data_IF_723262526027
#
_entry.id   IF_723262526027
#
_cell.length_a   1.000
_cell.length_b   1.000
_cell.length_c   1.000
_cell.angle_alpha   90.00
_cell.angle_beta   90.00
_cell.angle_gamma   90.00
#
_symmetry.space_group_name_H-M   'P 1'
#
loop_
_entity.id
_entity.type
_entity.pdbx_description
1 polymer ?
#
# COMPACT_ATOMS: atom_id res chain seq x y z
N UNK A 1 -51.89 -12.60 9.61
CA UNK A 1 -51.32 -13.56 10.63
C UNK A 1 -49.79 -12.52 10.79
N UNK A 2 -49.31 -11.18 11.46
CA UNK A 2 -48.37 -11.50 11.98
C UNK A 2 -46.68 -11.87 11.45
N UNK A 3 -46.41 -10.61 11.30
CA UNK A 3 -45.56 -9.36 11.60
C UNK A 3 -43.91 -9.31 11.81
N UNK A 4 -43.50 -8.61 10.93
CA UNK A 4 -42.27 -8.40 10.84
C UNK A 4 -41.49 -7.47 12.12
N UNK A 5 -40.53 -7.60 13.29
CA UNK A 5 -40.35 -6.71 13.85
C UNK A 5 -38.73 -6.71 14.17
N UNK A 6 -38.36 -5.94 13.92
CA UNK A 6 -36.83 -5.16 14.66
C UNK A 6 -36.24 -5.71 15.66
N UNK A 7 -35.03 -6.11 15.62
CA UNK A 7 -34.01 -5.96 16.92
C UNK A 7 -33.09 -4.96 16.51
N UNK A 8 -33.33 -3.97 17.19
CA UNK A 8 -32.10 -2.85 17.89
C UNK A 8 -31.60 -3.78 19.28
N UNK A 9 -30.39 -3.69 19.89
CA UNK A 9 -30.25 -3.96 21.23
C UNK A 9 -28.47 -3.19 21.61
N UNK A 10 -28.66 -1.81 21.80
CA UNK A 10 -28.46 -1.53 22.99
C UNK A 10 -27.51 -1.65 23.78
N UNK A 11 -26.25 -1.34 23.71
CA UNK A 11 -25.44 -1.62 24.77
C UNK A 11 -24.50 0.41 25.18
N UNK A 12 -25.63 1.20 25.97
CA UNK A 12 -25.51 1.94 27.34
C UNK A 12 -23.76 3.04 26.84
N UNK A 13 -24.35 3.74 26.87
CA UNK A 13 -22.99 4.72 27.12
C UNK A 13 -22.54 4.88 29.19
N UNK A 14 -20.97 4.67 29.02
CA UNK A 14 -20.60 4.80 30.07
C UNK A 14 -20.23 6.48 29.97
N UNK A 15 -20.29 7.50 30.12
CA UNK A 15 -19.91 8.13 30.82
C UNK A 15 -18.99 8.53 31.90
N UNK A 16 -17.91 7.81 31.96
CA UNK A 16 -16.98 9.05 33.50
C UNK A 16 -16.23 10.03 32.92
N UNK A 17 -16.48 11.47 33.28
CA UNK A 17 -15.90 12.21 33.38
C UNK A 17 -14.84 12.84 34.43
N UNK A 18 -13.47 12.83 34.14
CA UNK A 18 -12.50 13.71 34.60
C UNK A 18 -11.71 12.75 35.85
N UNK A 19 -10.24 12.89 36.03
CA UNK A 19 -9.27 14.57 35.89
C UNK A 19 -7.70 13.80 35.32
N UNK A 20 -7.51 14.45 34.04
CA UNK A 20 -6.04 14.70 34.09
C UNK A 20 -5.19 14.91 34.57
N UNK A 21 -3.84 14.24 33.92
CA UNK A 21 -2.53 14.68 34.27
C UNK A 21 -1.59 14.54 33.17
N UNK A 22 -1.56 15.16 32.50
CA UNK A 22 -0.10 15.99 32.32
C UNK A 22 1.43 14.77 32.15
N UNK A 23 1.32 14.31 30.86
CA UNK A 23 2.40 13.99 30.22
C UNK A 23 2.48 15.05 29.06
N UNK A 24 3.26 15.99 29.59
CA UNK A 24 3.95 17.48 28.56
C UNK A 24 4.65 16.63 27.49
N UNK A 25 4.14 16.23 26.69
CA UNK A 25 5.12 16.05 25.66
C UNK A 25 5.86 17.14 24.80
N UNK A 26 6.81 17.65 24.63
CA UNK A 26 7.39 18.30 24.20
C UNK A 26 7.25 18.52 22.33
N UNK A 27 6.30 18.58 21.89
CA UNK A 27 5.57 17.69 20.60
C UNK A 27 5.85 19.21 19.74
N UNK A 28 6.07 20.06 19.87
CA UNK A 28 5.95 21.44 19.01
C UNK A 28 7.50 21.64 18.56
N UNK A 29 7.56 21.70 17.22
CA UNK A 29 8.89 21.80 16.35
C UNK A 29 8.68 21.49 15.14
N UNK A 30 9.78 22.52 14.72
CA UNK A 30 9.97 23.05 12.93
C UNK A 30 11.15 21.80 12.86
N UNK A 31 10.56 21.11 11.88
CA UNK A 31 12.35 19.86 11.52
C UNK A 31 12.02 19.60 10.13
N UNK A 32 13.30 19.73 9.08
CA UNK A 32 13.54 19.50 8.24
C UNK A 32 13.68 18.38 7.85
N UNK A 33 13.26 17.41 6.77
CA UNK A 33 13.81 16.37 6.05
C UNK A 33 13.69 16.05 4.75
N UNK A 34 14.64 15.57 4.44
CA UNK A 34 15.22 15.33 2.71
C UNK A 34 15.84 13.61 2.20
N UNK A 35 15.19 13.97 1.02
CA UNK A 35 15.79 12.65 0.64
C UNK A 35 16.23 12.46 -0.85
N UNK A 36 16.89 11.80 -1.53
CA UNK A 36 17.49 12.17 -2.68
C UNK A 36 17.44 10.52 -3.31
N UNK A 37 16.41 10.60 -4.64
CA UNK A 37 16.13 9.17 -4.97
C UNK A 37 17.27 9.35 -6.59
N UNK A 38 17.63 7.77 -6.42
CA UNK A 38 18.57 8.03 -7.59
C UNK A 38 18.04 7.07 -8.70
N UNK A 39 18.01 7.33 -10.14
CA UNK A 39 17.62 6.64 -11.51
C UNK A 39 16.10 6.78 -11.86
N UNK A 40 15.57 8.03 -11.06
CA UNK A 40 14.34 8.05 -11.40
C UNK A 40 13.35 8.20 -12.30
N UNK A 41 14.10 8.44 -13.45
CA UNK A 41 14.01 8.48 -14.63
C UNK A 41 13.77 7.53 -15.67
N UNK A 42 14.83 6.29 -15.11
CA UNK A 42 14.82 5.24 -16.23
C UNK A 42 13.77 3.53 -15.56
N UNK A 43 13.13 3.98 -14.27
CA UNK A 43 12.84 3.20 -13.64
C UNK A 43 10.74 3.06 -13.26
N UNK A 44 9.96 1.82 -14.57
CA UNK A 44 9.70 1.85 -14.66
C UNK A 44 8.54 0.31 -13.90
N UNK A 45 7.57 -0.60 -13.24
CA UNK A 45 6.85 0.27 -12.38
C UNK A 45 7.21 0.72 -10.46
N UNK A 46 6.17 1.49 -9.99
CA UNK A 46 6.07 3.11 -10.15
C UNK A 46 6.14 2.94 -8.37
N UNK A 47 7.05 3.23 -7.59
CA UNK A 47 7.05 3.11 -6.53
C UNK A 47 8.88 3.63 -5.38
N UNK A 48 8.59 4.74 -5.30
CA UNK A 48 10.09 5.18 -4.44
C UNK A 48 9.89 5.08 -3.06
N UNK A 49 10.69 4.31 -2.23
CA UNK A 49 10.58 4.55 -1.18
C UNK A 49 12.04 5.11 0.02
N UNK A 50 12.15 6.44 0.28
CA UNK A 50 13.54 6.36 1.47
C UNK A 50 13.47 5.80 1.85
N UNK A 51 14.82 5.98 3.37
CA UNK A 51 14.95 5.60 4.32
C UNK A 51 14.26 6.06 5.43
N UNK A 52 13.45 5.16 6.25
CA UNK A 52 13.36 5.72 7.87
C UNK A 52 13.83 6.35 8.64
N UNK A 53 13.65 7.17 9.32
CA UNK A 53 14.37 8.36 10.41
C UNK A 53 13.24 8.08 11.26
N UNK A 54 13.66 8.50 12.51
CA UNK A 54 13.36 9.00 13.57
C UNK A 54 13.79 10.57 13.95
N UNK A 55 12.52 11.50 14.01
CA UNK A 55 12.54 12.87 14.00
C UNK A 55 11.76 13.34 15.22
N UNK A 56 12.14 13.79 15.87
CA UNK A 56 11.25 14.16 17.57
C UNK A 56 10.38 13.31 17.96
N UNK A 57 10.97 11.53 17.98
CA UNK A 57 10.36 10.56 17.97
C UNK A 57 9.18 10.21 17.15
N UNK A 58 8.95 10.98 15.55
CA UNK A 58 8.25 10.26 15.02
C UNK A 58 8.90 9.65 14.17
N UNK A 59 8.49 8.92 13.58
CA UNK A 59 9.79 7.80 12.62
C UNK A 59 8.90 8.25 10.93
N UNK A 60 9.86 8.61 10.01
CA UNK A 60 9.69 9.71 9.45
C UNK A 60 10.28 9.00 7.57
N UNK A 61 9.27 9.19 6.68
CA UNK A 61 9.67 8.42 5.14
C UNK A 61 8.94 9.88 4.00
N UNK A 62 9.84 9.48 3.35
CA UNK A 62 9.50 10.39 1.86
C UNK A 62 9.65 9.47 1.20
N UNK A 63 8.09 9.25 0.19
CA UNK A 63 8.03 8.16 -0.34
C UNK A 63 7.16 9.24 -1.87
N UNK A 64 7.73 8.78 -3.26
CA UNK A 64 7.17 9.32 -4.54
C UNK A 64 7.01 8.58 -5.38
N UNK A 65 5.95 8.71 -5.90
CA UNK A 65 5.67 7.53 -7.44
C UNK A 65 4.69 8.42 -8.32
N UNK A 66 4.98 8.03 -9.67
CA UNK A 66 4.63 8.63 -10.86
C UNK A 66 3.26 8.10 -11.28
N UNK A 67 2.16 8.88 -11.12
CA UNK A 67 1.00 9.19 -11.16
C UNK A 67 0.44 8.52 -12.72
N UNK A 68 1.09 9.30 -13.63
CA UNK A 68 0.51 9.08 -14.89
C UNK A 68 2.05 9.35 -15.49
N UNK A 69 2.18 9.72 -17.17
CA UNK A 69 3.34 9.59 -17.56
C UNK A 69 3.93 11.18 -17.56
N UNK A 70 2.64 12.44 -16.42
CA UNK A 70 3.14 13.83 -16.42
C UNK A 70 3.17 14.32 -15.41
N UNK A 71 3.24 13.09 -14.16
CA UNK A 71 2.71 13.70 -12.80
C UNK A 71 2.97 12.64 -11.68
N UNK A 72 3.86 13.53 -10.77
CA UNK A 72 4.24 12.49 -9.79
C UNK A 72 3.48 13.42 -8.07
N UNK A 73 3.43 12.34 -7.49
CA UNK A 73 2.74 12.23 -6.29
C UNK A 73 3.69 12.02 -5.25
N UNK A 74 3.88 12.67 -4.24
CA UNK A 74 5.06 12.39 -2.80
C UNK A 74 4.36 12.83 -1.40
N UNK A 75 5.32 11.74 -0.61
CA UNK A 75 4.59 11.86 0.39
C UNK A 75 5.79 12.26 1.71
N UNK A 76 4.87 13.13 2.95
CA UNK A 76 5.84 12.65 4.35
C UNK A 76 5.02 11.59 4.92
N UNK A 77 5.19 10.88 5.22
CA UNK A 77 4.52 9.31 6.05
C UNK A 77 5.41 9.25 7.15
N UNK A 78 5.03 9.22 8.13
CA UNK A 78 4.98 9.07 9.87
C UNK A 78 4.39 8.30 10.50
N UNK A 79 4.96 7.16 11.53
CA UNK A 79 4.33 6.21 12.25
C UNK A 79 5.38 6.65 13.45
N UNK A 80 4.46 5.87 14.67
CA UNK A 80 2.95 5.35 14.45
C UNK A 80 2.33 7.21 14.65
N UNK A 81 0.96 6.60 14.04
CA UNK A 81 -0.04 8.06 13.90
C UNK A 81 -0.20 8.47 15.21
N UNK A 82 -0.10 10.03 15.64
CA UNK A 82 0.33 10.71 16.59
C UNK A 82 -1.31 10.87 16.66
N UNK A 83 -1.35 11.06 17.72
CA UNK A 83 -3.03 10.60 18.44
C UNK A 83 -4.17 12.94 17.87
N UNK A 84 -5.15 12.42 17.88
CA UNK A 84 -6.23 13.02 17.01
C UNK A 84 -6.00 14.42 17.21
N UNK A 85 -4.74 15.56 17.99
CA UNK A 85 -4.78 17.15 18.76
C UNK A 85 -3.70 17.73 17.93
N UNK A 86 -2.96 16.27 16.76
CA UNK A 86 -1.53 17.05 16.61
C UNK A 86 -2.06 17.65 15.03
N UNK A 87 -2.25 18.91 14.63
CA UNK A 87 -1.88 19.01 12.75
C UNK A 87 -0.10 19.45 12.14
N UNK A 88 0.21 19.58 11.13
CA UNK A 88 1.37 19.87 10.54
C UNK A 88 0.99 20.89 9.39
N UNK A 89 1.80 21.31 9.35
CA UNK A 89 2.29 22.43 7.90
C UNK A 89 3.89 21.92 7.07
N UNK A 90 3.25 21.11 6.31
CA UNK A 90 4.67 20.52 5.39
C UNK A 90 4.61 22.03 4.08
N UNK A 91 5.67 22.56 4.13
CA UNK A 91 6.43 22.99 2.46
C UNK A 91 7.40 21.93 1.79
N UNK A 92 6.68 21.38 0.61
CA UNK A 92 7.66 20.55 -0.24
C UNK A 92 8.25 21.07 -1.34
N UNK A 93 9.78 21.07 -0.96
CA UNK A 93 10.17 21.61 -1.84
C UNK A 93 11.27 20.49 -2.57
N UNK A 94 11.75 20.77 -3.63
CA UNK A 94 12.67 20.33 -4.46
C UNK A 94 13.96 20.61 -5.01
N UNK A 95 14.70 20.11 -5.20
CA UNK A 95 15.91 20.23 -5.34
C UNK A 95 16.16 20.66 -7.27
N UNK A 96 16.48 22.01 -7.96
CA UNK A 96 16.95 22.46 -8.80
C UNK A 96 18.44 22.62 -9.00
N UNK A 97 18.85 22.98 -10.03
CA UNK A 97 20.28 23.43 -10.44
C UNK A 97 20.09 24.89 -9.57
N UNK A 98 18.97 25.96 -9.51
CA UNK A 98 19.19 27.13 -9.00
C UNK A 98 18.89 27.23 -7.51
N UNK A 99 18.54 26.05 -6.78
CA UNK A 99 18.22 25.64 -5.37
C UNK A 99 17.29 24.92 -5.34
N UNK A 100 16.69 25.02 -4.25
CA UNK A 100 15.07 24.72 -3.71
C UNK A 100 14.10 25.37 -4.25
N UNK A 101 12.88 24.65 -5.20
CA UNK A 101 11.66 25.24 -5.04
C UNK A 101 10.41 24.73 -4.26
N UNK A 102 9.59 24.99 -4.11
CA UNK A 102 8.61 24.86 -3.07
C UNK A 102 7.42 24.58 -4.58
N UNK A 103 6.91 22.76 -4.33
CA UNK A 103 6.08 22.38 -5.48
C UNK A 103 4.80 22.03 -4.81
N UNK A 104 4.74 22.70 -3.52
CA UNK A 104 3.23 22.48 -2.92
C UNK A 104 3.21 22.70 -1.16
N UNK A 105 2.38 23.27 -0.60
CA UNK A 105 2.27 23.11 0.88
C UNK A 105 1.33 22.34 1.28
N UNK A 106 0.91 21.72 1.94
CA UNK A 106 -0.37 20.54 2.51
C UNK A 106 -0.29 21.51 4.33
N UNK A 107 -1.54 21.59 4.85
CA UNK A 107 -1.46 22.25 5.62
C UNK A 107 -3.03 21.68 6.37
N UNK A 108 -2.98 20.18 7.17
CA UNK A 108 -4.16 19.14 7.62
C UNK A 108 -3.58 18.76 9.07
N UNK A 109 -4.93 17.76 9.10
CA UNK A 109 -4.37 17.29 10.30
C UNK A 109 -3.21 15.53 10.05
N UNK A 110 -2.43 15.08 10.78
CA UNK A 110 -1.39 14.41 10.23
C UNK A 110 -2.43 12.95 9.81
N UNK A 111 -3.51 13.38 10.43
CA UNK A 111 -4.08 11.43 10.36
C UNK A 111 -4.80 11.34 8.37
N UNK A 112 -4.52 12.21 7.95
CA UNK A 112 -5.63 13.00 6.81
C UNK A 112 -4.23 11.85 5.47
N UNK A 113 -3.53 12.10 5.40
CA UNK A 113 -2.27 11.78 4.46
C UNK A 113 -2.23 11.84 2.95
N UNK A 114 -2.52 13.28 3.26
CA UNK A 114 -2.17 14.02 2.02
C UNK A 114 -0.77 14.20 1.44
N UNK A 115 -0.68 13.38 0.53
CA UNK A 115 0.41 14.11 -1.09
C UNK A 115 0.41 15.22 -1.21
N UNK A 116 1.48 15.51 -1.80
CA UNK A 116 1.43 16.58 -2.82
C UNK A 116 2.03 16.50 -4.08
N UNK A 117 0.96 16.27 -5.33
CA UNK A 117 0.96 16.35 -6.46
C UNK A 117 1.65 17.60 -7.13
N UNK A 118 2.52 16.78 -8.05
CA UNK A 118 3.33 18.25 -9.36
C UNK A 118 3.98 17.73 -10.77
N UNK A 119 3.30 18.44 -11.56
CA UNK A 119 3.96 18.19 -13.02
C UNK A 119 5.30 17.67 -13.24
N UNK A 120 5.49 16.54 -13.99
CA UNK A 120 7.02 16.64 -14.42
C UNK A 120 7.82 17.80 -15.24
N UNK A 121 8.85 18.07 -14.73
CA UNK A 121 9.85 19.16 -15.23
C UNK A 121 11.02 18.71 -15.08
N UNK A 122 11.85 18.39 -16.42
CA UNK A 122 13.37 18.25 -16.39
C UNK A 122 13.93 18.95 -15.24
N UNK A 123 13.66 20.00 -14.91
CA UNK A 123 14.60 21.35 -13.94
C UNK A 123 14.54 20.50 -12.79
N UNK A 124 13.86 19.71 -12.39
CA UNK A 124 13.92 18.79 -11.10
C UNK A 124 14.72 17.40 -10.91
N UNK A 125 15.18 17.36 -12.26
CA UNK A 125 16.11 16.06 -12.15
C UNK A 125 17.71 16.60 -12.32
N UNK A 126 18.20 16.57 -10.93
CA UNK A 126 20.13 17.58 -11.15
C UNK A 126 20.87 15.93 -10.97
N UNK A 127 21.98 16.18 -12.38
CA UNK A 127 22.35 14.72 -12.52
C UNK A 127 21.78 13.89 -12.51
N UNK A 128 20.74 13.37 -13.13
CA UNK A 128 19.50 12.30 -13.06
C UNK A 128 19.06 11.60 -11.48
N UNK A 129 19.15 12.69 -10.76
CA UNK A 129 18.31 12.41 -9.10
C UNK A 129 17.35 13.73 -8.94
N UNK A 130 16.29 13.16 -8.51
CA UNK A 130 15.44 13.75 -7.98
C UNK A 130 15.58 13.57 -5.96
N UNK A 131 15.49 15.08 -5.56
CA UNK A 131 16.04 15.52 -4.67
C UNK A 131 14.64 15.87 -3.86
N UNK A 132 13.65 15.45 -2.60
CA UNK A 132 12.35 16.24 -2.07
C UNK A 132 12.75 16.45 -0.82
N UNK A 133 12.86 17.36 -0.20
CA UNK A 133 12.91 18.42 1.15
C UNK A 133 11.77 18.72 1.88
N UNK A 134 11.16 18.02 2.58
CA UNK A 134 10.09 18.61 3.52
C UNK A 134 10.30 19.24 4.76
N UNK A 135 9.59 20.85 4.70
CA UNK A 135 9.93 21.85 5.86
C UNK A 135 8.92 21.61 7.04
N UNK A 136 8.79 20.85 7.98
CA UNK A 136 7.49 20.43 8.65
C UNK A 136 7.28 21.46 10.01
N UNK A 137 6.20 21.83 10.47
CA UNK A 137 5.76 22.36 11.81
C UNK A 137 4.82 21.81 11.97
N UNK A 138 4.88 21.01 13.23
CA UNK A 138 3.74 20.25 14.43
C UNK A 138 2.92 21.70 15.03
N UNK A 139 2.09 21.41 14.87
CA UNK A 139 0.90 22.55 15.92
C UNK A 139 -0.01 21.52 16.48
N UNK A 140 -0.69 21.54 17.69
CA UNK A 140 -1.30 21.27 18.54
C UNK A 140 -2.60 21.81 18.35
N UNK A 141 -3.73 21.15 17.55
CA UNK A 141 -4.94 21.58 17.52
C UNK A 141 -6.16 21.46 18.79
N UNK A 142 -6.46 22.73 19.34
CA UNK A 142 -7.51 22.22 20.30
C UNK A 142 -8.58 21.41 20.21
N UNK A 143 -9.69 21.52 20.85
CA UNK A 143 -10.63 20.62 20.76
C UNK A 143 -12.29 21.37 20.23
N UNK A 144 -11.72 22.54 19.66
CA UNK A 144 -12.79 23.90 18.59
C UNK A 144 -11.93 23.40 17.73
N UNK A 145 -10.46 22.62 17.03
CA UNK A 145 -10.11 23.25 15.95
C UNK A 145 -9.36 24.14 15.44
N UNK A 146 -9.02 24.71 16.24
CA UNK A 146 -8.02 26.08 16.45
C UNK A 146 -6.46 25.47 16.72
N UNK A 147 -5.32 26.52 15.76
CA UNK A 147 -3.84 26.71 16.36
C UNK A 147 -3.97 26.71 17.37
N UNK A 148 -3.16 26.02 18.35
CA UNK A 148 -2.30 26.84 19.16
C UNK A 148 -0.85 27.06 18.73
N UNK A 149 -0.25 28.31 18.81
CA UNK A 149 0.69 29.00 18.33
C UNK A 149 1.63 28.85 20.36
N UNK A 150 2.75 28.43 19.48
CA UNK A 150 4.18 28.19 20.97
C UNK A 150 3.92 29.89 21.85
N UNK A 151 3.51 30.38 22.69
CA UNK A 151 4.19 30.85 23.88
C UNK A 151 5.82 30.43 24.45
N UNK A 152 6.62 31.01 23.89
CA UNK A 152 7.82 31.03 24.91
C UNK A 152 7.62 31.75 26.25
N UNK A 153 7.80 31.18 27.20
CA UNK A 153 7.94 32.11 28.31
C UNK A 153 8.63 30.68 29.20
N UNK A 154 10.56 30.73 29.56
CA UNK A 154 11.12 30.59 30.16
C UNK A 154 10.77 31.50 31.31
N UNK A 155 10.44 30.70 32.76
CA UNK A 155 10.78 31.13 33.92
C UNK A 155 10.50 30.04 35.25
N UNK A 156 11.53 29.52 35.95
CA UNK A 156 10.96 29.04 37.35
C UNK A 156 9.85 29.10 38.35
N UNK A 157 9.80 28.33 38.56
CA UNK A 157 9.88 27.95 40.33
C UNK A 157 8.80 27.78 41.40
N UNK A 158 9.56 25.93 42.03
CA UNK A 158 8.98 25.55 42.54
C UNK A 158 8.40 25.82 43.70
N UNK A 159 7.19 25.72 44.18
CA UNK A 159 6.44 24.89 45.23
C UNK A 159 5.98 23.80 45.23
N UNK A 160 6.49 22.48 46.27
CA UNK A 160 6.36 21.44 46.50
C UNK A 160 4.75 21.00 46.68
N UNK A 161 4.46 19.81 46.53
CA UNK A 161 3.57 18.99 47.72
C UNK A 161 4.17 17.61 47.17
N UNK A 162 4.69 16.61 48.28
CA UNK A 162 5.38 15.57 48.85
C UNK A 162 4.11 14.84 48.82
N UNK A 163 3.54 13.81 47.70
CA UNK A 163 2.45 12.97 48.56
C UNK A 163 2.44 11.75 46.93
N UNK A 164 2.57 12.07 45.55
CA UNK A 164 1.80 11.38 44.92
C UNK A 164 2.20 10.25 43.98
N UNK A 165 3.74 10.00 44.70
CA UNK A 165 4.78 9.38 44.44
C UNK A 165 4.74 7.88 43.78
N UNK A 166 3.78 7.55 44.74
CA UNK A 166 3.47 5.48 44.97
C UNK A 166 2.13 5.54 44.16
N UNK A 167 1.03 5.90 43.62
CA UNK A 167 0.13 5.73 43.04
C UNK A 167 0.30 6.22 41.40
N UNK A 168 0.72 7.10 41.02
CA UNK A 168 1.75 7.35 39.80
C UNK A 168 2.19 6.29 38.84
N UNK A 169 2.89 5.34 40.18
CA UNK A 169 3.99 4.45 39.20
C UNK A 169 3.15 2.99 39.14
N UNK A 170 1.79 3.38 39.39
CA UNK A 170 1.02 1.95 39.60
C UNK A 170 0.11 2.03 38.26
N UNK A 171 -0.53 2.95 37.70
CA UNK A 171 -1.17 3.51 36.58
C UNK A 171 -0.30 4.02 35.64
N UNK A 172 0.94 4.11 35.55
CA UNK A 172 2.01 3.63 34.63
C UNK A 172 2.42 2.81 34.06
N UNK A 173 2.59 1.58 35.38
CA UNK A 173 2.66 0.10 34.61
C UNK A 173 1.69 0.02 34.52
N UNK A 174 0.51 -0.41 34.78
CA UNK A 174 -0.68 -0.44 34.04
C UNK A 174 -1.03 -0.03 33.03
N UNK A 175 -0.95 0.75 32.40
CA UNK A 175 -0.82 1.78 31.32
C UNK A 175 0.43 1.14 30.11
N UNK A 176 1.64 1.07 30.44
CA UNK A 176 2.71 0.45 29.71
C UNK A 176 2.12 -1.31 29.64
N UNK A 177 1.89 -1.74 30.30
CA UNK A 177 1.14 -3.29 29.95
C UNK A 177 0.19 -3.13 29.29
N UNK A 178 -0.92 -2.17 29.62
CA UNK A 178 -1.63 -2.14 28.06
C UNK A 178 -1.13 -2.08 26.60
N UNK A 179 -0.14 -0.98 26.55
CA UNK A 179 0.63 -0.59 25.69
C UNK A 179 1.30 -1.85 25.18
N UNK A 180 1.92 -2.96 25.71
CA UNK A 180 2.66 -3.74 25.11
C UNK A 180 1.88 -5.20 24.68
N UNK A 181 0.58 -5.22 25.58
CA UNK A 181 -0.16 -5.96 24.91
C UNK A 181 -1.11 -5.76 23.98
N UNK A 182 -1.52 -4.87 23.36
CA UNK A 182 -1.94 -4.02 22.09
C UNK A 182 -1.68 -3.80 21.11
N UNK A 183 0.26 -3.70 21.37
CA UNK A 183 1.44 -3.74 20.45
C UNK A 183 1.82 -5.17 19.62
N UNK A 184 1.55 -6.39 20.88
CA UNK A 184 1.73 -8.01 20.70
C UNK A 184 0.46 -8.11 19.74
N UNK A 185 -0.91 -7.80 20.01
CA UNK A 185 -2.18 -7.72 19.01
C UNK A 185 -1.54 -7.45 18.01
N UNK A 186 -1.38 -6.52 17.47
CA UNK A 186 -1.42 -5.56 16.64
C UNK A 186 -0.31 -6.21 15.36
N UNK A 187 0.80 -6.78 16.60
CA UNK A 187 1.97 -7.85 15.57
C UNK A 187 1.15 -9.25 14.93
N UNK A 188 0.63 -9.50 16.21
CA UNK A 188 0.12 -11.32 15.68
C UNK A 188 -1.19 -10.99 14.50
N UNK A 189 -2.08 -9.51 14.60
CA UNK A 189 -2.66 -9.71 13.74
C UNK A 189 -2.04 -9.28 12.26
N UNK A 190 -0.72 -8.70 12.07
CA UNK A 190 0.05 -7.87 10.83
C UNK A 190 0.64 -9.48 10.42
N UNK A 191 0.68 -10.73 11.34
CA UNK A 191 1.28 -11.76 11.49
C UNK A 191 0.61 -12.76 10.36
N UNK A 192 -0.49 -12.94 11.09
CA UNK A 192 -1.69 -13.76 10.30
C UNK A 192 -2.45 -12.77 9.37
N UNK A 193 -2.88 -11.75 8.78
CA UNK A 193 -2.48 -11.17 7.60
C UNK A 193 -1.62 -11.44 6.08
N UNK A 194 -0.58 -11.31 6.74
CA UNK A 194 0.99 -11.93 5.91
C UNK A 194 0.60 -13.26 5.45
N UNK A 195 0.40 -13.71 6.43
CA UNK A 195 0.14 -15.54 6.17
C UNK A 195 -0.84 -15.68 4.92
N UNK A 196 -2.01 -14.93 5.35
CA UNK A 196 -3.33 -15.20 4.68
C UNK A 196 -2.91 -15.06 3.02
N UNK A 197 -2.22 -13.71 3.27
CA UNK A 197 -2.22 -13.07 1.80
C UNK A 197 -1.05 -13.89 0.85
N UNK A 198 -0.35 -14.58 1.74
CA UNK A 198 0.52 -15.64 1.11
C UNK A 198 0.39 -16.80 0.64
N UNK A 199 -0.97 -17.33 1.50
CA UNK A 199 -1.89 -18.63 0.87
C UNK A 199 -2.89 -18.21 -0.06
N UNK A 200 -3.36 -17.04 -0.16
CA UNK A 200 -4.28 -16.62 -1.47
C UNK A 200 -3.14 -16.61 -2.80
N UNK A 201 -1.99 -15.67 -2.41
CA UNK A 201 -0.90 -15.89 -3.59
C UNK A 201 -0.56 -16.82 -4.20
N UNK A 202 -0.17 -18.24 -3.47
CA UNK A 202 -0.19 -19.53 -3.76
C UNK A 202 -1.41 -20.24 -4.40
N UNK A 203 -2.28 -19.80 -4.01
CA UNK A 203 -3.60 -20.40 -4.40
C UNK A 203 -4.11 -19.91 -5.89
N UNK A 204 -3.27 -18.69 -5.83
CA UNK A 204 -3.79 -18.22 -7.55
C UNK A 204 -2.44 -18.45 -8.17
N UNK A 205 -1.37 -18.24 -7.93
CA UNK A 205 -0.67 -19.34 -8.60
C UNK A 205 -0.12 -20.51 -9.25
N UNK A 206 -0.82 -21.40 -8.03
CA UNK A 206 -1.64 -23.23 -8.24
C UNK A 206 -2.74 -22.77 -9.29
N UNK A 207 -3.79 -22.19 -9.39
CA UNK A 207 -5.24 -22.22 -10.26
C UNK A 207 -4.50 -21.50 -11.42
N UNK A 208 -3.38 -21.11 -11.65
CA UNK A 208 -3.04 -19.94 -12.75
C UNK A 208 -2.18 -21.06 -13.70
N UNK A 209 -1.38 -21.70 -13.07
CA UNK A 209 -0.57 -22.79 -13.62
C UNK A 209 -1.77 -24.09 -14.21
N UNK A 210 -2.73 -24.52 -13.13
CA UNK A 210 -3.25 -25.57 -13.83
C UNK A 210 -4.06 -25.27 -14.93
N UNK A 211 -4.87 -23.70 -15.24
CA UNK A 211 -5.53 -23.03 -15.92
C UNK A 211 -4.09 -23.27 -17.51
N UNK A 212 -3.02 -23.08 -17.27
CA UNK A 212 -1.90 -22.63 -18.50
C UNK A 212 -1.47 -24.04 -19.00
N UNK A 213 -1.34 -25.39 -17.83
CA UNK A 213 -1.18 -26.49 -18.16
C UNK A 213 -2.16 -27.89 -18.65
N UNK A 214 -3.44 -27.22 -18.64
CA UNK A 214 -4.44 -28.25 -18.82
C UNK A 214 -5.05 -27.55 -20.32
N UNK A 215 -6.27 -28.64 -20.89
CA UNK A 215 -7.08 -28.12 -21.92
C UNK A 215 -7.80 -27.77 -21.44
N UNK A 216 -8.65 -26.26 -21.64
CA UNK A 216 -9.47 -25.57 -21.20
C UNK A 216 -11.40 -26.11 -21.61
N UNK A 217 -11.42 -27.25 -22.73
CA UNK A 217 -12.44 -27.67 -23.21
C UNK A 217 -12.43 -29.16 -21.94
N UNK A 218 -11.42 -30.14 -21.94
CA UNK A 218 -12.09 -31.37 -21.32
C UNK A 218 -10.90 -31.10 -19.75
N UNK A 219 -10.58 -29.99 -19.57
CA UNK A 219 -10.24 -29.92 -18.10
C UNK A 219 -8.77 -30.91 -17.81
N UNK A 220 -8.43 -31.56 -18.77
CA UNK A 220 -7.51 -32.50 -18.53
C UNK A 220 -5.99 -31.75 -18.98
N UNK A 221 -4.93 -32.30 -18.14
CA UNK A 221 -3.48 -31.91 -18.39
C UNK A 221 -3.02 -32.34 -19.61
N UNK A 222 -2.11 -31.53 -20.14
CA UNK A 222 -1.18 -31.44 -21.79
C UNK A 222 -0.48 -32.62 -21.15
N UNK A 223 -0.34 -33.54 -22.52
CA UNK A 223 1.06 -34.53 -22.13
C UNK A 223 1.94 -34.61 -23.65
N UNK A 224 3.26 -35.03 -23.83
CA UNK A 224 3.94 -35.12 -24.92
C UNK A 224 3.69 -35.65 -25.99
N UNK A 225 2.49 -36.85 -25.62
CA UNK A 225 2.06 -37.89 -26.78
C UNK A 225 0.42 -38.12 -26.79
N UNK A 226 -0.16 -38.47 -28.05
CA UNK A 226 -1.19 -38.83 -27.74
C UNK A 226 -2.14 -37.55 -28.23
N UNK A 227 -3.58 -38.14 -27.78
CA UNK A 227 -4.29 -37.11 -28.02
C UNK A 227 -4.31 -35.79 -26.53
N UNK A 228 -3.42 -35.98 -25.82
CA UNK A 228 -3.20 -34.71 -24.74
C UNK A 228 -2.34 -33.96 -25.33
N UNK A 229 -1.84 -34.05 -26.61
CA UNK A 229 -0.75 -32.92 -26.90
C UNK A 229 -1.48 -31.49 -27.21
N UNK A 230 -0.99 -30.70 -26.68
CA UNK A 230 -1.15 -29.08 -26.69
C UNK A 230 -0.69 -28.82 -28.01
N UNK A 231 -1.96 -28.27 -29.08
CA UNK A 231 -2.08 -27.62 -30.57
C UNK A 231 -2.37 -26.17 -30.39
N UNK A 232 -1.56 -25.44 -31.52
CA UNK A 232 -1.86 -24.05 -31.21
C UNK A 232 -2.85 -24.17 -33.13
N UNK A 233 -3.85 -23.40 -32.55
CA UNK A 233 -4.89 -22.90 -33.66
C UNK A 233 -4.17 -21.46 -34.03
N UNK A 234 -4.73 -21.08 -35.20
CA UNK A 234 -3.89 -19.98 -36.29
C UNK A 234 -3.84 -18.81 -35.64
N UNK A 235 -5.13 -18.57 -34.61
CA UNK A 235 -5.22 -17.31 -33.68
C UNK A 235 -4.22 -17.58 -32.44
N UNK A 236 -3.82 -18.96 -32.05
CA UNK A 236 -2.91 -18.30 -31.43
C UNK A 236 -3.27 -19.29 -29.53
N UNK A 237 -4.81 -19.58 -29.94
CA UNK A 237 -5.40 -20.61 -28.79
C UNK A 237 -5.00 -21.72 -28.41
N UNK A 238 -4.50 -21.97 -27.70
CA UNK A 238 -4.07 -23.93 -27.57
C UNK A 238 -5.02 -24.75 -27.04
N UNK A 239 -5.42 -26.09 -27.82
CA UNK A 239 -6.19 -26.71 -27.35
C UNK A 239 -5.49 -28.44 -27.14
N UNK A 240 -5.67 -29.63 -26.59
CA UNK A 240 -5.39 -30.88 -26.75
C UNK A 240 -5.85 -31.45 -28.08
N UNK A 241 -5.06 -32.01 -28.40
CA UNK A 241 -5.40 -33.22 -30.07
C UNK A 241 -6.03 -33.52 -30.44
N UNK A 242 -7.17 -34.60 -28.68
CA UNK A 242 -8.36 -35.12 -28.90
C UNK A 242 -9.50 -33.97 -28.89
N UNK A 243 -9.21 -32.77 -28.50
CA UNK A 243 -10.41 -31.86 -28.31
C UNK A 243 -10.42 -30.79 -29.87
N UNK A 244 -9.20 -30.91 -30.24
CA UNK A 244 -8.96 -30.47 -31.83
C UNK A 244 -9.47 -32.11 -32.82
N UNK A 245 -9.42 -32.96 -32.65
CA UNK A 245 -10.20 -33.78 -33.46
C UNK A 245 -11.57 -33.69 -33.31
N UNK A 246 -12.03 -33.60 -32.07
CA UNK A 246 -13.82 -33.16 -32.00
C UNK A 246 -14.07 -32.28 -32.87
N UNK A 247 -13.70 -31.43 -32.49
CA UNK A 247 -14.12 -29.82 -33.01
C UNK A 247 -14.08 -29.53 -34.63
N UNK A 248 -13.25 -30.46 -35.06
CA UNK A 248 -12.71 -29.85 -36.43
C UNK A 248 -13.87 -30.64 -37.69
N UNK A 249 -14.45 -29.64 -38.28
CA UNK A 249 -15.53 -29.94 -39.17
C UNK A 249 -14.77 -29.22 -40.78
N UNK A 250 -15.27 -30.44 -41.90
CA UNK A 250 -14.90 -29.98 -42.99
C UNK A 250 -13.46 -29.19 -43.54
N UNK A 251 -12.49 -29.99 -43.09
CA UNK A 251 -11.47 -29.15 -43.06
C UNK A 251 -10.90 -28.02 -42.51
N UNK A 252 -11.78 -27.79 -41.48
CA UNK A 252 -11.93 -26.33 -40.69
C UNK A 252 -11.82 -26.59 -39.24
N UNK A 253 -10.96 -25.87 -38.32
CA UNK A 253 -11.57 -25.88 -36.81
C UNK A 253 -11.79 -24.15 -36.28
N UNK A 254 -12.63 -24.05 -36.26
CA UNK A 254 -13.07 -23.01 -35.32
C UNK A 254 -13.40 -22.68 -34.04
N UNK A 255 -12.14 -21.47 -33.48
CA UNK A 255 -11.98 -21.38 -32.27
C UNK A 255 -12.68 -21.68 -31.31
N UNK A 256 -13.24 -22.05 -30.11
CA UNK A 256 -13.86 -22.15 -29.04
C UNK A 256 -14.26 -20.92 -28.61
N UNK A 257 -13.32 -19.95 -28.54
CA UNK A 257 -12.52 -18.67 -27.46
C UNK A 257 -12.99 -17.42 -28.21
N UNK A 258 -12.48 -17.56 -29.41
CA UNK A 258 -12.03 -16.12 -30.52
C UNK A 258 -12.96 -16.43 -31.71
N UNK A 259 -13.70 -17.82 -31.78
CA UNK A 259 -14.09 -17.68 -33.26
C UNK A 259 -13.81 -17.74 -34.68
N UNK A 260 -12.23 -17.24 -34.67
CA UNK A 260 -11.27 -17.19 -35.72
C UNK A 260 -10.89 -18.79 -36.27
N UNK A 261 -11.42 -18.64 -36.75
CA UNK A 261 -11.01 -20.27 -38.32
C UNK A 261 -9.54 -20.63 -38.12
N UNK A 262 -9.00 -21.48 -37.71
CA UNK A 262 -7.94 -22.35 -38.52
C UNK A 262 -8.14 -23.15 -39.79
N UNK A 263 -7.30 -23.13 -41.17
CA UNK A 263 -7.81 -23.83 -42.16
C UNK A 263 -6.77 -25.11 -41.87
N UNK A 264 -7.44 -26.12 -42.28
CA UNK A 264 -6.65 -27.56 -42.84
C UNK A 264 -6.13 -27.40 -43.61
N UNK A 265 -6.47 -26.80 -44.86
CA UNK A 265 -5.99 -26.76 -46.43
C UNK A 265 -4.71 -28.13 -46.24
N UNK A 266 -4.44 -28.48 -46.66
CA UNK A 266 -2.91 -29.23 -47.07
C UNK A 266 -2.00 -29.64 -45.69
N UNK A 267 -2.93 -29.72 -44.66
CA UNK A 267 -2.22 -30.36 -43.15
C UNK A 267 -3.40 -30.97 -42.50
N UNK A 268 -3.04 -32.06 -41.51
CA UNK A 268 -4.33 -32.71 -40.90
C UNK A 268 -4.11 -31.73 -39.12
N UNK A 269 -4.89 -31.81 -38.12
CA UNK A 269 -5.41 -31.92 -37.00
C UNK A 269 -4.15 -32.21 -36.15
N UNK A 270 -3.36 -33.37 -36.51
CA UNK A 270 -2.27 -33.69 -35.77
C UNK A 270 -0.73 -33.07 -36.77
N UNK A 271 -0.88 -32.21 -37.85
CA UNK A 271 -0.25 -31.56 -37.87
C UNK A 271 0.56 -29.69 -37.11
N UNK A 272 -0.86 -29.91 -36.52
CA UNK A 272 -1.00 -28.46 -35.92
C UNK A 272 0.30 -28.26 -35.42
N UNK A 273 0.74 -27.15 -35.05
CA UNK A 273 1.76 -26.44 -34.27
C UNK A 273 2.01 -27.10 -32.98
N UNK A 274 3.00 -27.91 -32.02
CA UNK A 274 2.56 -27.97 -30.58
C UNK A 274 3.25 -27.07 -29.91
N UNK A 275 2.19 -26.79 -28.61
CA UNK A 275 2.45 -25.87 -27.39
C UNK A 275 3.62 -26.51 -26.53
N UNK A 276 4.58 -26.33 -26.96
CA UNK A 276 5.72 -26.81 -25.81
C UNK A 276 5.61 -26.19 -24.54
N UNK A 277 5.06 -25.00 -23.82
CA UNK A 277 5.22 -24.03 -22.80
C UNK A 277 4.20 -24.60 -21.92
N UNK A 278 3.39 -25.68 -22.97
CA UNK A 278 1.98 -25.82 -22.01
C UNK A 278 2.07 -26.95 -21.53
N UNK A 279 3.07 -27.98 -22.26
CA UNK A 279 3.56 -29.34 -21.03
C UNK A 279 4.25 -28.52 -19.75
N UNK A 280 3.97 -29.94 -18.70
CA UNK A 280 4.20 -29.49 -17.46
C UNK A 280 5.83 -29.83 -17.57
N UNK A 281 6.38 -29.07 -16.86
CA UNK A 281 8.26 -29.76 -17.14
C UNK A 281 8.29 -30.78 -15.66
#
# INVERSE_FOLDING_TARGET
>A
MFSSLSLFRNYVFFRNNQSVSSLTMDRTGKFIYSHTFLNVELSNPIYHLGPRKMINGLDCCISCYKQNESEWVCYLNVWPKPSLSLGWKIDYKIKTKNGFETVGTIDERIEDKSGISFREDPKYFVNGKMTIECHVEVYEIDKNGIRKPQTVTENERGIGLHNQKSQLTNEEKELQTAISLSKKEFEQQKSKERQKAKEEQKAKEQKKKKETLSCTICLLEYGEEGDRTPRVLDCGHTLCLGCCKSIARLAQIQCPFCRVVTQLTGRTVSNLPKNYLALSM
#
